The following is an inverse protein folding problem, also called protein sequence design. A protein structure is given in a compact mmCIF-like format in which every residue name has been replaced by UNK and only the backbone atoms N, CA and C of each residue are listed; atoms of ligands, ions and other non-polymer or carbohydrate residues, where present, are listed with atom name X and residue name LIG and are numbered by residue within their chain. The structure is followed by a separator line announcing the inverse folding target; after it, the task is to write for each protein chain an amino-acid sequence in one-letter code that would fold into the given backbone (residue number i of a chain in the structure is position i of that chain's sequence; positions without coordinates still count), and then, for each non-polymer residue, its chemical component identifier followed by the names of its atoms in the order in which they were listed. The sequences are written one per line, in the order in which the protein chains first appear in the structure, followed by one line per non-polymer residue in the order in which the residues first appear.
data_IF_287674411121
#
_entry.id   IF_287674411121
#
_cell.length_a   1.000
_cell.length_b   1.000
_cell.length_c   1.000
_cell.angle_alpha   90.00
_cell.angle_beta   90.00
_cell.angle_gamma   90.00
#
_symmetry.space_group_name_H-M   'P 1'
#
loop_
_entity.id
_entity.type
_entity.pdbx_description
1 polymer ?
#
# COMPACT_ATOMS: atom_id res chain seq x y z
N UNK A 1 41.83 42.95 -5.36
CA UNK A 1 41.49 41.99 -6.62
C UNK A 1 40.49 40.70 -5.67
N UNK A 2 39.55 40.88 -6.18
CA UNK A 2 38.37 39.91 -5.09
C UNK A 2 38.43 38.53 -6.27
N UNK A 3 38.14 37.77 -5.41
CA UNK A 3 37.89 36.45 -5.72
C UNK A 3 37.12 35.78 -5.96
N UNK A 4 36.22 35.85 -6.97
CA UNK A 4 34.89 35.55 -7.06
C UNK A 4 34.77 33.99 -7.15
N UNK A 5 34.22 33.18 -5.41
CA UNK A 5 33.47 32.30 -5.21
C UNK A 5 32.34 31.74 -6.24
N UNK A 6 32.90 31.01 -6.88
CA UNK A 6 31.60 29.94 -7.74
C UNK A 6 30.92 29.35 -6.62
N UNK A 7 30.32 29.54 -6.08
CA UNK A 7 29.39 28.33 -5.79
C UNK A 7 29.19 27.37 -6.57
N UNK A 8 29.82 26.46 -6.84
CA UNK A 8 28.86 25.24 -7.06
C UNK A 8 28.00 24.42 -6.34
N UNK A 9 26.83 24.70 -7.26
CA UNK A 9 25.65 23.77 -6.41
C UNK A 9 25.95 22.12 -6.35
N UNK A 10 26.51 21.93 -5.54
CA UNK A 10 27.15 20.42 -5.01
C UNK A 10 25.20 19.95 -4.97
N UNK A 11 25.08 18.90 -6.42
CA UNK A 11 24.09 18.14 -6.62
C UNK A 11 24.37 17.24 -5.46
N UNK A 12 24.11 16.91 -4.68
CA UNK A 12 24.41 15.39 -3.94
C UNK A 12 23.92 14.22 -4.47
N UNK A 13 23.93 13.41 -5.21
CA UNK A 13 23.90 12.53 -5.10
C UNK A 13 22.99 11.17 -4.64
N UNK A 14 21.54 11.74 -4.48
CA UNK A 14 20.97 10.96 -3.47
C UNK A 14 20.47 9.94 -3.86
N UNK A 15 21.12 8.41 -3.46
CA UNK A 15 20.50 7.00 -3.24
C UNK A 15 18.86 7.25 -2.93
N UNK A 16 18.11 6.18 -3.26
CA UNK A 16 16.80 6.19 -3.32
C UNK A 16 16.14 4.65 -3.26
N UNK A 17 15.99 4.27 -2.19
CA UNK A 17 15.42 2.87 -2.05
C UNK A 17 14.47 2.22 -1.79
N UNK A 18 13.87 1.19 -2.17
CA UNK A 18 12.41 0.35 -1.89
C UNK A 18 12.53 -0.75 -1.98
N UNK A 19 11.63 -1.61 -0.92
CA UNK A 19 11.15 -2.35 -1.26
C UNK A 19 9.82 -3.06 -1.54
N UNK A 20 9.72 -4.56 -2.04
CA UNK A 20 8.16 -4.88 -2.61
C UNK A 20 8.37 -6.32 -1.81
N UNK A 21 6.95 -7.13 -1.18
CA UNK A 21 6.80 -8.19 -1.09
C UNK A 21 6.03 -9.10 -1.83
N UNK A 22 6.02 -10.26 -1.86
CA UNK A 22 4.85 -11.02 -2.76
C UNK A 22 3.79 -10.92 -1.68
N UNK A 23 2.68 -11.36 -2.70
CA UNK A 23 1.62 -12.17 -2.11
C UNK A 23 1.54 -12.80 -0.97
N UNK A 24 2.56 -13.82 -0.84
CA UNK A 24 2.50 -14.79 0.08
C UNK A 24 3.74 -14.46 1.24
N UNK A 25 3.82 -13.22 1.33
CA UNK A 25 4.81 -13.17 2.21
C UNK A 25 3.61 -13.04 3.71
N UNK A 26 3.99 -13.28 4.90
CA UNK A 26 3.06 -13.50 5.63
C UNK A 26 2.44 -12.31 6.29
N UNK A 27 2.68 -10.79 6.34
CA UNK A 27 1.73 -9.99 6.49
C UNK A 27 1.08 -9.63 5.64
N UNK A 28 1.25 -9.70 4.55
CA UNK A 28 0.55 -9.60 3.29
C UNK A 28 -0.89 -10.40 2.79
N UNK A 29 -0.72 -11.67 3.11
CA UNK A 29 -1.75 -12.80 3.52
C UNK A 29 -2.46 -12.43 4.78
N UNK A 30 -2.15 -11.70 5.72
CA UNK A 30 -3.10 -11.09 6.98
C UNK A 30 -4.08 -10.31 6.27
N UNK A 31 -3.15 -9.27 5.58
CA UNK A 31 -3.99 -8.35 4.58
C UNK A 31 -4.63 -8.83 3.91
N UNK A 32 -4.88 -10.01 2.91
CA UNK A 32 -5.39 -10.48 1.97
C UNK A 32 -6.78 -11.13 2.74
N UNK A 33 -6.60 -11.79 3.69
CA UNK A 33 -7.75 -11.95 4.90
C UNK A 33 -8.67 -10.96 5.47
N UNK A 34 -7.60 -9.81 5.80
CA UNK A 34 -8.89 -9.33 6.33
C UNK A 34 -9.48 -7.80 5.43
N UNK A 35 -9.31 -7.84 3.69
CA UNK A 35 -9.84 -7.65 3.38
C UNK A 35 -10.82 -8.40 2.03
N UNK A 36 -10.38 -9.55 2.39
CA UNK A 36 -11.37 -10.74 1.77
C UNK A 36 -12.61 -10.68 2.46
N UNK A 37 -12.58 -10.42 3.73
CA UNK A 37 -13.63 -10.61 4.97
C UNK A 37 -14.62 -9.45 4.62
N UNK A 38 -14.14 -7.97 4.58
CA UNK A 38 -14.46 -6.82 4.00
C UNK A 38 -14.85 -6.79 2.60
N UNK A 39 -14.61 -7.60 1.76
CA UNK A 39 -14.91 -7.73 0.53
C UNK A 39 -16.13 -8.60 0.37
N UNK A 40 -16.38 -9.81 1.31
CA UNK A 40 -17.68 -10.96 1.60
C UNK A 40 -18.66 -9.85 2.63
N UNK A 41 -18.56 -9.04 3.45
CA UNK A 41 -19.67 -8.40 3.83
C UNK A 41 -19.69 -7.75 2.75
N UNK A 42 -19.20 -6.78 2.16
CA UNK A 42 -19.55 -5.40 1.29
C UNK A 42 -20.38 -6.00 0.37
N UNK A 43 -20.22 -7.16 -0.44
CA UNK A 43 -20.84 -7.56 -1.36
C UNK A 43 -22.24 -8.23 -0.92
N UNK A 44 -22.92 -8.61 0.14
CA UNK A 44 -24.23 -8.35 0.78
C UNK A 44 -24.95 -7.25 1.66
N UNK A 45 -23.94 -6.40 1.91
CA UNK A 45 -24.00 -5.30 2.47
C UNK A 45 -23.63 -4.49 2.45
N UNK A 46 -23.57 -3.48 1.08
CA UNK A 46 -22.70 -2.12 0.79
C UNK A 46 -22.36 -1.07 2.02
N UNK A 47 -23.28 -1.12 2.98
CA UNK A 47 -23.32 -0.41 4.51
C UNK A 47 -22.51 -0.98 5.50
N UNK A 48 -22.25 -2.28 4.70
CA UNK A 48 -21.42 -2.95 6.29
C UNK A 48 -19.96 -2.22 7.02
N UNK A 49 -19.89 -2.43 8.64
CA UNK A 49 -19.23 -1.57 9.12
C UNK A 49 -17.76 -2.70 10.00
N UNK A 50 -17.29 -2.55 9.20
CA UNK A 50 -16.00 -3.64 9.29
C UNK A 50 -14.84 -3.33 9.97
N UNK A 51 -13.96 -3.79 10.93
CA UNK A 51 -12.76 -3.70 11.56
C UNK A 51 -12.44 -4.85 11.81
N UNK A 52 -11.37 -5.61 11.04
CA UNK A 52 -11.10 -6.53 11.29
C UNK A 52 -9.41 -6.91 10.75
N UNK A 53 -8.81 -7.30 12.29
CA UNK A 53 -7.46 -7.76 11.84
C UNK A 53 -6.93 -8.88 12.32
N UNK A 54 -5.88 -9.50 11.57
CA UNK A 54 -5.39 -10.65 11.11
C UNK A 54 -3.98 -10.91 11.65
N UNK A 55 -4.24 -12.04 12.78
CA UNK A 55 -2.92 -12.59 13.04
C UNK A 55 -2.13 -13.75 12.73
N UNK A 56 -1.25 -14.47 11.79
CA UNK A 56 -1.13 -15.77 11.84
C UNK A 56 0.49 -16.06 11.39
N UNK A 57 0.50 -17.29 11.89
CA UNK A 57 1.67 -17.90 11.67
C UNK A 57 2.05 -19.45 12.36
N UNK A 58 3.09 -20.74 11.86
CA UNK A 58 2.99 -21.98 12.57
C UNK A 58 1.81 -22.21 12.78
N UNK A 59 0.92 -22.68 11.56
CA UNK A 59 -0.21 -22.94 11.51
C UNK A 59 -1.48 -22.89 12.40
N UNK A 60 -1.38 -21.45 12.68
CA UNK A 60 -2.32 -20.96 13.09
C UNK A 60 -3.00 -19.49 12.65
N UNK A 61 -4.11 -19.55 12.42
CA UNK A 61 -4.77 -17.89 12.33
C UNK A 61 -5.47 -17.21 12.99
N UNK A 62 -5.20 -16.11 13.79
CA UNK A 62 -5.98 -15.19 14.59
C UNK A 62 -6.86 -14.14 13.78
N UNK A 63 -8.50 -14.26 13.72
CA UNK A 63 -9.18 -13.29 13.40
C UNK A 63 -9.96 -12.55 14.16
N UNK A 64 -9.56 -11.41 14.34
CA UNK A 64 -10.65 -10.39 15.56
C UNK A 64 -10.72 -9.19 15.24
N UNK A 65 -12.09 -8.69 15.97
CA UNK A 65 -12.21 -7.10 15.39
C UNK A 65 -13.69 -7.34 15.59
N UNK A 66 -14.57 -6.37 15.10
CA UNK A 66 -15.93 -5.74 15.06
C UNK A 66 -16.63 -5.83 13.61
N UNK A 67 -17.72 -5.98 13.35
CA UNK A 67 -18.35 -6.01 12.34
C UNK A 67 -20.17 -6.03 13.05
N UNK A 68 -20.42 -4.59 11.80
CA UNK A 68 -22.25 -4.42 11.90
C UNK A 68 -22.31 -4.87 10.36
N UNK A 69 -23.24 -5.73 9.69
CA UNK A 69 -23.60 -6.01 8.54
C UNK A 69 -24.87 -7.21 8.73
N UNK A 70 -25.56 -6.66 7.59
CA UNK A 70 -26.78 -7.14 7.09
C UNK A 70 -26.35 -8.77 6.10
N UNK A 71 -25.21 -9.04 6.12
CA UNK A 71 -24.62 -10.13 5.38
C UNK A 71 -24.74 -11.04 6.67
N UNK A 72 -25.18 -12.71 5.86
CA UNK A 72 -25.24 -14.00 6.60
C UNK A 72 -24.67 -15.04 6.33
N UNK A 73 -23.62 -14.23 4.79
CA UNK A 73 -23.06 -15.86 4.58
C UNK A 73 -21.49 -15.41 3.92
N UNK A 74 -21.26 -14.95 5.26
CA UNK A 74 -19.62 -14.41 5.24
C UNK A 74 -19.21 -15.95 6.14
N UNK A 75 -18.55 -16.43 5.11
CA UNK A 75 -17.61 -17.95 5.41
C UNK A 75 -16.00 -17.70 5.72
N UNK A 76 -15.92 -17.01 7.02
CA UNK A 76 -14.39 -16.38 7.56
C UNK A 76 -13.07 -18.01 7.38
N UNK A 77 -14.08 -18.96 7.08
CA UNK A 77 -13.28 -20.54 7.59
C UNK A 77 -12.69 -20.44 6.31
N UNK A 78 -13.49 -20.58 5.13
CA UNK A 78 -13.37 -20.68 3.74
C UNK A 78 -12.00 -19.58 3.16
N UNK A 79 -12.35 -18.16 3.63
CA UNK A 79 -11.89 -17.56 3.27
C UNK A 79 -10.10 -17.51 3.75
N UNK A 80 -9.78 -17.78 4.93
CA UNK A 80 -8.48 -18.26 5.40
C UNK A 80 -8.24 -19.40 4.77
N UNK A 81 -9.04 -20.68 4.47
CA UNK A 81 -8.40 -21.81 3.92
C UNK A 81 -7.64 -21.07 2.42
N UNK A 82 -8.45 -21.05 1.75
CA UNK A 82 -8.22 -20.11 0.11
C UNK A 82 -6.93 -19.53 0.49
N UNK A 83 -6.70 -18.51 1.32
CA UNK A 83 -4.94 -17.98 1.46
C UNK A 83 -3.88 -18.15 2.07
N UNK A 84 -4.29 -18.64 3.18
CA UNK A 84 -3.44 -18.98 3.86
C UNK A 84 -3.30 -20.89 4.08
N UNK A 85 -3.78 -21.53 3.35
CA UNK A 85 -3.99 -23.19 3.39
C UNK A 85 -5.06 -23.59 4.73
N UNK A 86 -3.94 -24.96 5.16
CA UNK A 86 -4.51 -25.85 6.03
C UNK A 86 -3.62 -25.16 7.24
N UNK A 87 -4.90 -24.37 8.13
CA UNK A 87 -4.20 -23.76 9.67
C UNK A 87 -5.13 -24.11 10.72
N UNK A 88 -5.08 -23.71 11.73
CA UNK A 88 -6.37 -23.82 12.93
C UNK A 88 -6.61 -22.35 12.68
N UNK A 89 -7.85 -22.11 12.41
CA UNK A 89 -8.34 -20.64 13.00
C UNK A 89 -9.37 -20.47 14.15
N UNK A 90 -8.74 -19.14 14.81
CA UNK A 90 -9.18 -19.18 16.32
C UNK A 90 -9.71 -17.74 15.45
N UNK A 91 -11.36 -17.74 15.81
CA UNK A 91 -11.82 -16.32 15.78
C UNK A 91 -13.11 -15.93 15.88
N UNK A 92 -12.78 -14.63 16.66
CA UNK A 92 -12.90 -13.91 17.54
C UNK A 92 -13.66 -12.24 16.70
N UNK A 93 -14.98 -12.13 16.09
CA UNK A 93 -15.40 -11.19 15.92
C UNK A 93 -16.83 -10.58 16.78
N UNK A 94 -16.95 -9.42 16.99
CA UNK A 94 -17.93 -8.80 18.18
C UNK A 94 -18.67 -7.59 17.16
N UNK A 95 -19.41 -7.61 17.43
CA UNK A 95 -20.68 -6.17 17.17
C UNK A 95 -19.38 -4.75 17.48
N UNK A 96 -19.94 -4.15 16.74
CA UNK A 96 -19.13 -2.98 16.63
C UNK A 96 -20.04 -2.15 18.01
N UNK A 97 -18.83 -1.36 18.92
CA UNK A 97 -20.07 -0.57 20.16
C UNK A 97 -20.92 0.22 20.27
N UNK A 98 -21.94 0.61 20.39
CA UNK A 98 -22.86 1.83 20.13
C UNK A 98 -22.25 3.20 20.43
N UNK A 99 -21.41 3.18 21.03
CA UNK A 99 -20.49 4.78 21.32
C UNK A 99 -19.61 5.07 20.26
N UNK A 100 -18.84 4.15 19.47
CA UNK A 100 -18.17 4.37 18.35
C UNK A 100 -19.07 4.67 16.96
N UNK A 101 -20.75 3.78 16.95
CA UNK A 101 -21.05 3.75 16.02
C UNK A 101 -22.30 5.45 15.94
N UNK A 102 -22.08 6.22 17.43
CA UNK A 102 -22.83 7.92 17.22
C UNK A 102 -22.15 8.46 16.50
N UNK A 103 -20.68 8.77 16.21
CA UNK A 103 -19.81 9.22 15.89
C UNK A 103 -20.24 9.35 14.40
N UNK A 104 -19.75 8.05 13.58
CA UNK A 104 -19.81 7.73 12.17
C UNK A 104 -21.47 7.70 11.96
N UNK A 105 -22.57 7.72 12.74
CA UNK A 105 -24.11 7.90 11.86
C UNK A 105 -24.28 8.59 11.97
N UNK A 106 -23.89 10.19 12.63
CA UNK A 106 -23.96 11.36 12.46
C UNK A 106 -23.51 11.60 11.03
N UNK A 107 -22.51 10.93 10.63
CA UNK A 107 -21.75 11.04 9.10
C UNK A 107 -20.02 11.75 9.36
N UNK A 108 -19.61 12.18 10.39
CA UNK A 108 -18.51 12.28 11.09
C UNK A 108 -17.68 11.20 11.53
N UNK A 109 -16.37 11.72 11.17
CA UNK A 109 -15.04 10.81 11.25
C UNK A 109 -15.36 9.63 12.33
N UNK A 110 -15.10 8.78 12.42
CA UNK A 110 -15.13 7.83 13.47
C UNK A 110 -13.67 7.62 14.26
N UNK A 111 -12.75 8.29 13.99
CA UNK A 111 -11.36 8.77 14.42
C UNK A 111 -11.05 9.74 14.15
N UNK A 112 -9.63 10.14 14.90
CA UNK A 112 -8.50 11.37 14.50
C UNK A 112 -7.51 10.40 13.47
N UNK A 113 -6.92 10.99 12.70
CA UNK A 113 -6.21 10.29 12.18
C UNK A 113 -5.81 11.71 11.20
N UNK A 114 -4.32 11.33 10.79
CA UNK A 114 -3.62 12.31 9.55
C UNK A 114 -3.55 11.30 8.39
N UNK A 115 -4.04 11.73 6.94
CA UNK A 115 -3.81 11.09 5.77
C UNK A 115 -3.31 11.82 4.76
N UNK A 116 -1.78 11.13 3.89
CA UNK A 116 -0.98 11.55 3.26
C UNK A 116 -1.30 11.26 1.95
N UNK A 117 -1.60 11.99 0.74
CA UNK A 117 -1.10 11.82 -0.61
C UNK A 117 -0.40 11.70 -1.24
N UNK A 118 0.25 11.05 -2.21
CA UNK A 118 1.05 11.82 -3.07
C UNK A 118 1.43 11.26 -4.21
N UNK A 119 1.57 12.26 -5.55
CA UNK A 119 1.82 11.51 -6.94
C UNK A 119 3.29 12.58 -7.46
N UNK A 120 3.77 11.62 -8.23
CA UNK A 120 5.25 12.37 -8.83
C UNK A 120 5.05 12.16 -10.79
N UNK A 121 5.62 12.93 -10.90
CA UNK A 121 5.79 12.43 -12.36
C UNK A 121 7.21 11.53 -12.88
N UNK A 122 7.20 10.82 -11.91
CA UNK A 122 9.14 9.91 -11.77
C UNK A 122 8.16 8.68 -12.71
N UNK A 123 7.62 8.57 -12.77
CA UNK A 123 7.00 7.05 -13.72
C UNK A 123 5.54 6.96 -14.08
N UNK A 124 4.67 6.17 -15.47
CA UNK A 124 3.56 6.48 -15.47
C UNK A 124 2.47 5.89 -14.60
N UNK A 125 2.47 5.53 -13.47
CA UNK A 125 1.67 5.35 -12.24
C UNK A 125 1.97 5.96 -11.07
N UNK A 126 2.85 7.57 -11.54
CA UNK A 126 2.79 8.75 -10.59
C UNK A 126 3.43 8.35 -9.17
N UNK A 127 4.13 7.76 -9.23
CA UNK A 127 4.85 6.87 -7.84
C UNK A 127 6.32 7.04 -7.85
N UNK A 128 7.20 6.76 -7.23
CA UNK A 128 8.54 6.61 -6.28
C UNK A 128 9.36 6.17 -7.49
N UNK A 129 9.75 6.26 -8.34
CA UNK A 129 10.94 5.23 -9.24
C UNK A 129 11.35 4.21 -8.97
N UNK A 130 11.56 3.93 -7.68
CA UNK A 130 12.50 2.97 -6.82
C UNK A 130 11.18 2.02 -6.40
N UNK A 131 10.02 2.20 -5.95
CA UNK A 131 9.01 2.12 -5.77
C UNK A 131 8.53 0.99 -6.59
N UNK A 132 8.09 1.60 -7.72
CA UNK A 132 7.83 1.14 -9.17
C UNK A 132 8.69 0.00 -9.26
N UNK A 133 9.76 -0.08 -9.05
CA UNK A 133 10.94 -1.13 -9.83
C UNK A 133 10.92 -2.24 -9.28
N UNK A 134 11.07 -1.76 -7.76
CA UNK A 134 10.61 -2.73 -6.53
C UNK A 134 9.86 -3.73 -6.63
N UNK A 135 8.75 -2.90 -6.76
CA UNK A 135 7.57 -3.58 -7.44
C UNK A 135 7.43 -4.69 -8.53
N UNK A 136 7.17 -3.71 -9.59
CA UNK A 136 7.32 -4.74 -11.03
C UNK A 136 8.18 -6.13 -10.83
N UNK A 137 9.50 -5.49 -10.48
CA UNK A 137 10.59 -6.71 -9.97
C UNK A 137 9.73 -8.09 -9.44
N UNK A 138 8.85 -7.77 -8.37
CA UNK A 138 8.55 -8.96 -7.36
C UNK A 138 7.00 -9.55 -8.18
N UNK A 139 6.68 -8.62 -8.61
CA UNK A 139 5.55 -9.27 -9.94
C UNK A 139 6.07 -9.82 -10.59
N UNK A 140 7.24 -9.75 -11.33
CA UNK A 140 7.61 -10.57 -12.26
C UNK A 140 8.41 -11.87 -11.86
N UNK A 141 8.99 -11.77 -11.03
CA UNK A 141 9.43 -13.07 -9.88
C UNK A 141 8.66 -13.85 -9.33
N UNK A 142 7.79 -13.17 -8.98
CA UNK A 142 6.32 -14.33 -8.53
C UNK A 142 5.69 -15.22 -9.48
N UNK A 143 5.61 -14.29 -10.87
CA UNK A 143 5.08 -15.19 -11.75
C UNK A 143 5.48 -16.81 -11.88
N UNK A 144 6.75 -16.81 -11.94
CA UNK A 144 8.06 -18.25 -11.76
C UNK A 144 7.44 -18.85 -10.32
N UNK A 145 7.77 -18.05 -9.21
CA UNK A 145 7.86 -18.56 -7.99
C UNK A 145 6.49 -17.89 -6.80
N UNK A 146 5.34 -18.80 -7.45
CA UNK A 146 4.72 -17.88 -6.75
C UNK A 146 4.23 -18.08 -5.36
N UNK A 147 5.36 -17.87 -4.62
CA UNK A 147 5.56 -18.10 -2.85
C UNK A 147 6.26 -16.79 -2.16
N UNK A 148 7.00 -17.04 -1.03
CA UNK A 148 7.15 -15.77 -0.16
C UNK A 148 8.48 -15.49 -0.86
N UNK A 149 8.53 -14.06 -0.92
CA UNK A 149 9.32 -13.49 -1.79
C UNK A 149 9.38 -12.11 -1.55
N UNK A 150 10.94 -11.26 -1.16
CA UNK A 150 11.11 -9.73 -1.33
C UNK A 150 11.81 -9.84 -2.30
N UNK A 151 11.71 -8.48 -2.69
CA UNK A 151 12.50 -7.52 -3.56
C UNK A 151 13.33 -6.16 -3.27
N UNK A 152 14.40 -5.51 -3.58
CA UNK A 152 14.31 -3.95 -3.15
C UNK A 152 14.96 -4.34 -4.21
N UNK A 153 14.91 -2.43 -4.85
CA UNK A 153 15.60 -1.62 -5.79
C UNK A 153 16.02 -0.19 -4.98
N UNK A 154 17.36 -0.09 -5.72
CA UNK A 154 18.14 1.00 -5.17
C UNK A 154 18.42 2.04 -6.32
N UNK A 155 17.99 2.99 -6.35
CA UNK A 155 18.64 3.78 -7.71
C UNK A 155 19.53 5.18 -7.04
N UNK A 156 20.20 5.48 -7.92
CA UNK A 156 21.09 6.60 -7.87
C UNK A 156 21.23 7.50 -9.25
N UNK A 157 20.82 8.86 -9.26
CA UNK A 157 20.68 9.52 -10.32
C UNK A 157 19.60 8.85 -11.77
N UNK A 158 18.46 8.41 -11.31
CA UNK A 158 17.72 7.84 -12.07
C UNK A 158 18.05 6.60 -12.72
N UNK A 159 19.31 5.92 -11.83
CA UNK A 159 19.96 4.55 -12.82
C UNK A 159 19.48 3.76 -11.46
N UNK A 160 19.27 2.39 -12.09
CA UNK A 160 19.43 1.33 -10.76
C UNK A 160 20.86 0.94 -10.66
N UNK A 161 21.20 0.60 -9.34
CA UNK A 161 22.57 0.83 -8.84
C UNK A 161 22.47 -0.63 -7.97
N UNK A 162 21.89 -1.17 -7.52
CA UNK A 162 21.87 -2.18 -6.57
C UNK A 162 20.25 -2.95 -6.49
N UNK A 163 20.37 -4.29 -6.36
CA UNK A 163 18.75 -5.03 -6.62
C UNK A 163 18.97 -6.17 -5.46
N UNK A 164 18.01 -6.21 -4.79
CA UNK A 164 17.96 -7.55 -3.98
C UNK A 164 16.92 -8.16 -3.90
N UNK A 165 16.77 -9.11 -4.53
CA UNK A 165 16.01 -10.73 -4.72
C UNK A 165 16.11 -12.08 -3.97
N UNK A 166 14.92 -11.60 -2.75
CA UNK A 166 15.16 -13.27 -2.65
C UNK A 166 13.81 -13.79 -2.43
N UNK A 167 13.38 -15.52 -2.93
CA UNK A 167 12.42 -15.45 -3.06
C UNK A 167 12.74 -17.85 -3.07
N UNK A 168 11.62 -17.85 -2.05
CA UNK A 168 11.33 -19.10 -1.52
C UNK A 168 11.20 -19.76 -2.89
N UNK A 169 11.83 -21.55 -2.54
CA UNK A 169 12.34 -22.43 -4.00
C UNK A 169 12.79 -21.93 -4.89
N UNK A 170 13.09 -20.39 -4.98
CA UNK A 170 14.13 -20.52 -6.34
C UNK A 170 15.70 -20.27 -5.68
N UNK A 171 16.19 -21.40 -7.07
CA UNK A 171 17.57 -21.60 -6.57
C UNK A 171 18.54 -20.02 -7.09
N UNK A 172 19.70 -19.78 -6.27
CA UNK A 172 20.15 -18.52 -6.79
C UNK A 172 20.83 -18.30 -7.80
N UNK A 173 21.26 -19.40 -8.34
CA UNK A 173 21.87 -19.32 -10.59
C UNK A 173 20.14 -19.04 -11.38
N UNK A 174 19.30 -19.77 -10.75
CA UNK A 174 17.94 -19.34 -11.67
C UNK A 174 17.06 -18.09 -11.66
N UNK A 175 17.58 -17.59 -10.47
CA UNK A 175 16.72 -16.68 -9.69
C UNK A 175 17.74 -15.11 -10.21
N UNK A 176 19.26 -15.43 -10.05
CA UNK A 176 19.88 -14.46 -11.09
C UNK A 176 19.75 -14.33 -12.50
N UNK A 177 19.11 -15.36 -12.76
CA UNK A 177 19.29 -15.64 -14.73
C UNK A 177 17.98 -14.69 -14.77
N UNK A 178 17.05 -15.07 -14.25
CA UNK A 178 15.28 -14.06 -14.06
C UNK A 178 15.47 -12.78 -13.76
N UNK A 179 16.23 -12.25 -12.79
CA UNK A 179 16.51 -10.38 -12.47
C UNK A 179 17.56 -10.03 -14.09
N UNK A 180 18.43 -11.02 -14.33
CA UNK A 180 18.90 -10.36 -15.67
C UNK A 180 17.66 -10.30 -16.74
N UNK A 181 17.44 -11.49 -16.76
CA UNK A 181 16.23 -11.29 -17.87
C UNK A 181 15.05 -10.49 -17.67
N UNK A 182 14.59 -10.23 -16.62
CA UNK A 182 14.53 -8.62 -16.48
C UNK A 182 14.55 -7.25 -16.82
N UNK A 183 15.49 -7.67 -16.65
CA UNK A 183 16.37 -5.87 -17.13
C UNK A 183 16.10 -5.98 -18.52
N UNK A 184 16.34 -6.97 -19.54
CA UNK A 184 16.43 -7.12 -20.42
C UNK A 184 14.39 -6.78 -21.36
N UNK A 185 13.52 -7.03 -20.65
CA UNK A 185 12.18 -7.21 -20.80
C UNK A 185 11.42 -6.05 -20.73
N UNK A 186 11.90 -5.91 -19.58
CA UNK A 186 10.81 -4.77 -18.94
C UNK A 186 11.21 -3.21 -19.82
N UNK A 187 10.83 -2.65 -20.63
CA UNK A 187 10.41 -1.14 -20.87
C UNK A 187 11.15 -0.20 -19.82
N UNK A 188 11.99 -0.21 -19.28
CA UNK A 188 12.33 0.50 -18.11
C UNK A 188 12.79 1.58 -18.78
N UNK A 189 11.93 3.18 -18.73
CA UNK A 189 12.88 3.96 -19.24
C UNK A 189 13.86 4.39 -18.21
N UNK A 190 14.46 3.42 -17.24
CA UNK A 190 15.73 3.48 -16.41
C UNK A 190 16.79 2.85 -17.24
N UNK A 191 18.19 3.73 -17.14
CA UNK A 191 19.28 3.02 -17.44
C UNK A 191 20.03 2.32 -16.12
N UNK A 192 20.46 0.95 -16.41
CA UNK A 192 20.98 0.00 -15.38
C UNK A 192 22.47 0.95 -15.57
N UNK A 193 22.83 1.12 -14.02
CA UNK A 193 24.30 1.39 -13.80
C UNK A 193 25.22 0.81 -14.33
N UNK A 194 26.17 0.78 -14.81
CA UNK A 194 27.81 -0.03 -15.00
C UNK A 194 27.83 -1.11 -14.30
N UNK A 195 28.21 -0.53 -13.11
CA UNK A 195 28.21 -1.00 -11.47
C UNK A 195 27.34 -1.47 -10.87
N UNK A 196 26.26 -2.44 -11.33
CA UNK A 196 24.84 -2.87 -10.89
C UNK A 196 25.27 -4.17 -9.77
N UNK A 197 24.78 -3.77 -8.61
CA UNK A 197 25.23 -4.71 -7.42
C UNK A 197 24.00 -6.04 -7.47
N UNK A 198 24.10 -6.90 -7.70
CA UNK A 198 22.98 -8.22 -7.14
C UNK A 198 23.15 -8.51 -6.10
N UNK A 199 22.39 -9.01 -5.25
CA UNK A 199 22.04 -9.60 -4.37
C UNK A 199 20.87 -10.55 -4.21
N UNK A 200 21.68 -11.56 -4.39
CA UNK A 200 20.29 -12.90 -4.77
C UNK A 200 20.21 -14.01 -4.39
N UNK A 201 19.47 -14.35 -3.09
CA UNK A 201 19.57 -15.45 -2.21
C UNK A 201 20.51 -15.16 -1.13
N UNK A 202 21.07 -13.48 -0.59
CA UNK A 202 22.19 -13.63 0.10
C UNK A 202 22.35 -14.17 1.14
N UNK A 203 21.06 -14.83 1.83
CA UNK A 203 21.88 -15.63 3.21
C UNK A 203 21.61 -17.89 2.89
N UNK A 204 21.43 -17.50 1.40
CA UNK A 204 21.34 -19.30 0.52
C UNK A 204 20.22 -19.19 0.45
N UNK A 205 19.45 -20.20 -0.26
CA UNK A 205 18.44 -20.66 -0.84
C UNK A 205 17.75 -21.31 -0.05
N UNK A 206 16.21 -20.76 -0.04
CA UNK A 206 15.47 -21.35 0.98
C UNK A 206 14.09 -21.83 0.43
N UNK A 207 13.83 -23.08 1.50
CA UNK A 207 12.69 -23.60 0.91
C UNK A 207 11.45 -23.52 2.39
N UNK A 208 11.70 -22.57 3.00
CA UNK A 208 10.30 -22.86 4.27
C UNK A 208 10.19 -21.17 3.95
N UNK A 209 8.74 -20.89 3.83
CA UNK A 209 8.55 -19.37 3.86
C UNK A 209 7.19 -19.14 3.92
N UNK A 210 5.94 -17.94 3.99
CA UNK A 210 5.25 -17.36 4.56
C UNK A 210 4.98 -17.92 6.03
N UNK A 211 3.41 -18.31 6.37
CA UNK A 211 3.26 -18.39 7.66
C UNK A 211 4.48 -19.45 8.74
N UNK A 212 4.92 -20.77 7.85
CA UNK A 212 5.55 -21.68 8.80
C UNK A 212 6.78 -21.44 8.90
N UNK A 213 7.45 -20.01 8.26
CA UNK A 213 8.82 -19.42 8.61
C UNK A 213 8.69 -18.30 9.82
N UNK A 214 7.31 -17.38 9.13
CA UNK A 214 7.56 -15.94 10.25
C UNK A 214 5.97 -15.65 10.44
N UNK A 215 5.75 -15.01 11.12
CA UNK A 215 4.48 -14.39 11.61
C UNK A 215 3.84 -13.14 10.76
N UNK A 216 2.85 -12.83 10.43
CA UNK A 216 2.06 -12.03 10.06
C UNK A 216 1.27 -11.55 10.74
N UNK A 217 0.69 -10.06 10.27
CA UNK A 217 0.12 -8.99 10.97
C UNK A 217 -0.93 -8.04 9.99
N UNK A 218 -2.24 -8.04 10.20
CA UNK A 218 -2.81 -7.16 9.34
C UNK A 218 -1.76 -5.66 9.41
N UNK A 219 -1.49 -4.94 8.41
CA UNK A 219 -0.89 -3.13 8.40
C UNK A 219 0.69 -3.25 8.90
N UNK A 220 1.15 -4.40 8.98
CA UNK A 220 2.84 -4.35 9.00
C UNK A 220 3.13 -4.05 8.05
N UNK A 221 2.87 -3.48 6.98
CA UNK A 221 3.49 -3.39 5.52
C UNK A 221 2.87 -2.11 4.70
N UNK A 222 2.78 -0.76 5.42
CA UNK A 222 2.14 0.28 4.94
C UNK A 222 3.35 1.36 4.61
N UNK A 223 4.26 0.84 5.06
CA UNK A 223 5.45 1.78 3.74
C UNK A 223 5.45 1.22 2.37
N UNK A 224 5.65 -0.34 2.20
CA UNK A 224 5.84 -0.61 0.65
C UNK A 224 4.11 -0.60 0.36
N UNK A 225 2.95 -0.60 0.94
CA UNK A 225 1.51 -0.68 0.47
C UNK A 225 1.40 1.10 0.07
N UNK A 226 2.35 1.72 0.49
CA UNK A 226 2.01 3.15 0.15
C UNK A 226 2.71 3.77 -0.72
N UNK A 227 3.99 4.26 -0.69
CA UNK A 227 4.77 5.21 -1.21
C UNK A 227 6.21 4.99 -1.44
N UNK A 228 6.51 4.14 -0.65
CA UNK A 228 8.03 3.60 -0.37
C UNK A 228 8.49 4.35 0.98
N UNK A 229 9.84 4.27 1.01
CA UNK A 229 10.19 5.16 2.48
C UNK A 229 10.70 6.52 2.23
N UNK A 230 10.51 6.90 1.42
CA UNK A 230 11.08 8.37 1.10
C UNK A 230 9.85 9.19 1.73
N UNK A 231 8.71 8.66 1.21
CA UNK A 231 7.44 9.63 1.63
C UNK A 231 6.71 9.36 2.95
N UNK A 232 6.43 10.01 3.83
CA UNK A 232 5.48 9.91 4.86
C UNK A 232 4.14 9.20 5.11
N UNK A 233 3.57 8.82 5.81
CA UNK A 233 2.50 8.12 6.04
C UNK A 233 1.98 8.44 7.17
N UNK A 234 0.20 8.57 7.11
CA UNK A 234 -0.57 9.00 7.96
C UNK A 234 -0.25 8.25 9.23
N UNK A 235 -0.28 6.81 9.12
CA UNK A 235 0.15 5.58 10.28
C UNK A 235 -1.13 4.71 10.23
N UNK A 236 -2.09 5.38 9.70
CA UNK A 236 -3.36 4.33 9.72
C UNK A 236 -3.54 2.96 8.79
N UNK A 237 -3.42 1.61 9.24
CA UNK A 237 -3.75 0.50 8.38
C UNK A 237 -4.87 0.83 7.48
N UNK A 238 -4.71 0.12 6.24
CA UNK A 238 -6.20 0.46 5.08
C UNK A 238 -6.78 -1.12 5.36
N UNK A 239 -6.09 -2.00 5.14
CA UNK A 239 -7.03 -3.48 4.92
C UNK A 239 -7.69 -4.08 6.27
N UNK A 240 -8.86 -4.48 6.08
CA UNK A 240 -9.76 -4.93 7.36
C UNK A 240 -10.37 -3.65 7.34
N UNK A 241 -10.27 -2.40 6.95
CA UNK A 241 -11.23 -1.38 7.54
C UNK A 241 -12.15 -1.17 6.22
N UNK A 242 -13.62 -1.09 6.47
CA UNK A 242 -14.41 -0.16 5.65
C UNK A 242 -14.28 1.26 5.75
N UNK A 243 -14.98 1.92 3.95
CA UNK A 243 -15.16 2.93 3.63
C UNK A 243 -15.34 3.89 4.70
N UNK A 244 -16.12 3.72 5.69
CA UNK A 244 -16.53 4.80 6.73
C UNK A 244 -15.27 5.63 7.57
N UNK A 245 -14.23 4.43 7.37
CA UNK A 245 -12.93 4.75 8.19
C UNK A 245 -11.85 5.50 7.47
N UNK A 246 -11.27 7.07 7.81
CA UNK A 246 -11.18 7.74 7.01
C UNK A 246 -9.27 7.31 7.22
N UNK A 247 -8.93 6.75 8.01
CA UNK A 247 -7.87 5.88 7.45
C UNK A 247 -7.64 5.38 6.19
N UNK A 248 -8.39 5.10 5.53
CA UNK A 248 -8.49 4.64 4.43
C UNK A 248 -9.27 5.22 3.38
N UNK A 249 -10.17 5.80 3.42
CA UNK A 249 -11.23 6.61 2.74
C UNK A 249 -10.26 7.45 2.33
N UNK A 250 -10.07 8.41 3.54
CA UNK A 250 -9.46 9.66 2.95
C UNK A 250 -7.78 9.83 2.56
N UNK A 251 -7.36 8.36 3.25
CA UNK A 251 -5.74 8.29 2.66
C UNK A 251 -5.68 8.03 0.87
N UNK A 252 -7.34 7.46 -0.06
CA UNK A 252 -6.98 7.38 -1.16
C UNK A 252 -8.03 8.60 -1.81
N UNK A 253 -8.24 9.35 -1.09
CA UNK A 253 -9.04 10.55 -1.39
C UNK A 253 -7.55 11.48 -1.42
N UNK A 254 -6.71 11.55 -0.61
CA UNK A 254 -5.65 12.67 -0.51
C UNK A 254 -4.61 12.06 -1.81
N UNK A 255 -4.41 10.72 -2.47
CA UNK A 255 -4.20 10.04 -3.44
C UNK A 255 -4.63 11.28 -4.73
N UNK A 256 -6.05 10.75 -4.93
CA UNK A 256 -6.87 11.63 -5.62
C UNK A 256 -6.78 12.84 -5.60
N UNK A 257 -6.19 13.45 -4.97
CA UNK A 257 -5.94 15.40 -4.94
C UNK A 257 -4.76 15.34 -5.50
N UNK A 258 -3.80 14.83 -5.02
CA UNK A 258 -2.27 14.57 -5.27
C UNK A 258 -2.14 14.31 -6.72
N UNK A 259 -3.21 13.34 -7.64
CA UNK A 259 -2.88 13.26 -8.94
C UNK A 259 -3.65 14.67 -9.56
N UNK A 260 -4.78 14.93 -9.11
CA UNK A 260 -5.17 15.76 -9.84
C UNK A 260 -4.45 16.97 -10.17
N UNK A 261 -4.25 17.37 -8.76
CA UNK A 261 -3.18 18.68 -8.42
C UNK A 261 -1.84 18.42 -9.56
N UNK A 262 -1.01 17.48 -9.55
CA UNK A 262 0.28 16.74 -10.66
C UNK A 262 -0.21 16.99 -11.33
N UNK A 263 -1.75 16.68 -12.42
CA UNK A 263 -2.20 16.96 -13.79
C UNK A 263 -2.36 18.23 -14.18
N UNK A 264 -3.01 18.69 -13.23
CA UNK A 264 -3.57 20.44 -13.15
C UNK A 264 -2.49 21.08 -13.69
N UNK A 265 -1.52 21.36 -12.71
CA UNK A 265 -0.24 22.11 -12.70
C UNK A 265 0.88 21.54 -12.87
N UNK A 266 0.95 21.00 -14.02
CA UNK A 266 2.05 20.06 -14.77
C UNK A 266 3.49 19.81 -13.59
N UNK A 267 2.79 19.61 -12.34
CA UNK A 267 3.67 19.45 -11.35
C UNK A 267 4.63 18.15 -11.52
N UNK A 268 6.00 18.63 -10.14
CA UNK A 268 6.84 17.19 -10.22
C UNK A 268 6.44 16.44 -9.09
N UNK A 269 5.97 16.93 -8.30
CA UNK A 269 5.55 16.48 -6.85
C UNK A 269 4.58 16.91 -6.90
N UNK A 270 3.58 16.16 -5.96
CA UNK A 270 2.81 16.64 -4.71
C UNK A 270 2.23 16.03 -3.72
N UNK A 271 1.79 16.71 -2.43
CA UNK A 271 2.01 15.76 -1.15
C UNK A 271 0.21 16.63 -1.04
N UNK A 272 -0.31 15.79 -0.10
CA UNK A 272 -1.43 16.32 0.38
C UNK A 272 -1.84 15.76 1.63
N UNK A 273 -2.39 16.54 2.69
CA UNK A 273 -2.48 16.64 4.36
C UNK A 273 -3.93 16.71 4.72
N UNK A 274 -4.69 15.33 5.15
CA UNK A 274 -6.01 15.80 5.44
C UNK A 274 -5.95 15.10 6.79
N UNK A 275 -6.96 16.30 7.58
CA UNK A 275 -6.52 15.76 9.80
C UNK A 275 -7.67 15.60 9.52
N UNK A 276 -7.97 14.59 10.36
CA UNK A 276 -9.56 14.40 10.82
C UNK A 276 -9.75 14.64 12.44
N UNK A 277 -10.95 14.95 13.29
CA UNK A 277 -10.92 14.74 14.29
C UNK A 277 -12.15 13.59 14.70
N UNK A 278 -12.46 12.93 15.67
CA UNK A 278 -13.46 12.11 15.82
C UNK A 278 -14.67 12.81 15.55
N UNK A 279 -15.79 12.61 15.09
CA UNK A 279 -17.09 13.00 15.31
C UNK A 279 -17.44 14.63 14.66
N UNK A 280 -16.01 14.86 13.60
CA UNK A 280 -16.36 16.03 12.76
C UNK A 280 -16.86 15.33 11.14
N UNK A 281 -17.29 16.07 10.24
CA UNK A 281 -17.70 15.77 9.16
C UNK A 281 -16.42 16.17 8.12
N UNK A 282 -16.01 17.38 8.27
CA UNK A 282 -14.69 17.90 7.40
C UNK A 282 -13.36 17.46 8.43
N UNK A 283 -12.58 17.63 7.67
CA UNK A 283 -10.95 17.79 8.03
C UNK A 283 -10.77 18.97 8.61
N UNK A 284 -9.98 19.25 9.73
CA UNK A 284 -9.32 20.03 11.14
C UNK A 284 -8.54 20.97 9.66
N UNK A 285 -7.95 20.21 8.76
CA UNK A 285 -6.71 20.78 8.18
C UNK A 285 -6.75 19.71 6.53
N UNK A 286 -6.76 20.74 5.74
CA UNK A 286 -6.53 20.18 3.96
C UNK A 286 -5.68 21.02 3.51
N UNK A 287 -4.73 20.49 3.22
CA UNK A 287 -3.09 21.14 2.82
C UNK A 287 -2.80 20.32 1.96
N UNK A 288 -2.25 21.20 0.21
CA UNK A 288 -1.65 20.07 -0.85
C UNK A 288 -0.58 21.52 -0.72
N UNK A 289 1.02 20.16 -1.10
CA UNK A 289 2.21 21.11 -1.49
C UNK A 289 1.99 20.79 -2.79
N UNK A 290 2.43 21.67 -3.56
CA UNK A 290 2.58 21.21 -5.22
C UNK A 290 4.37 22.11 -5.20
N UNK A 291 5.36 21.18 -5.42
CA UNK A 291 6.56 21.94 -5.92
C UNK A 291 7.46 22.40 -4.20
N UNK A 292 6.79 22.09 -3.33
CA UNK A 292 7.34 22.65 -2.04
C UNK A 292 6.53 24.01 -1.67
N UNK A 293 5.42 24.39 -2.39
CA UNK A 293 4.67 25.46 -2.43
C UNK A 293 3.47 24.76 -1.35
N UNK A 294 3.06 25.49 -0.53
CA UNK A 294 1.77 24.87 0.28
C UNK A 294 0.64 25.61 -0.43
N UNK A 295 -0.91 24.95 -0.49
CA UNK A 295 -1.57 25.44 -1.07
C UNK A 295 -3.44 25.20 -0.01
N UNK A 296 -4.20 25.52 0.04
CA UNK A 296 -5.30 24.88 0.86
C UNK A 296 -6.30 24.15 -0.15
N UNK A 297 -6.41 22.79 0.16
CA UNK A 297 -6.81 22.24 -1.04
C UNK A 297 -8.53 22.74 -0.86
N UNK A 298 -8.97 22.54 -2.67
CA UNK A 298 -10.32 23.30 -2.87
C UNK A 298 -11.06 22.30 -4.03
N UNK A 299 -12.44 22.24 -4.08
CA UNK A 299 -13.25 22.20 -4.91
C UNK A 299 -13.04 20.09 -4.63
N UNK A 300 -13.45 19.81 -3.41
CA UNK A 300 -13.25 18.37 -2.65
C UNK A 300 -14.32 18.48 -1.90
N UNK A 301 -15.48 17.55 -2.01
CA UNK A 301 -16.07 17.13 -0.78
C UNK A 301 -15.43 16.26 0.78
N UNK A 302 -14.78 16.73 1.36
CA UNK A 302 -14.04 15.89 2.43
C UNK A 302 -14.49 15.24 3.28
N UNK A 303 -16.30 15.28 3.23
CA UNK A 303 -16.54 14.24 4.45
C UNK A 303 -16.45 13.05 3.84
N UNK A 304 -16.57 12.10 5.08
CA UNK A 304 -16.72 10.92 4.78
C UNK A 304 -17.43 9.89 3.63
N UNK A 305 -18.66 10.75 3.84
CA UNK A 305 -19.81 10.48 3.11
C UNK A 305 -19.34 10.96 1.24
N UNK A 306 -19.05 12.24 1.63
CA UNK A 306 -18.36 12.62 0.37
C UNK A 306 -17.58 11.84 -0.59
N UNK A 307 -16.50 11.45 0.12
CA UNK A 307 -15.27 10.86 -0.21
C UNK A 307 -16.18 9.38 -0.53
N UNK A 308 -16.68 8.71 0.19
CA UNK A 308 -17.01 7.40 -0.33
C UNK A 308 -17.78 7.76 -1.59
N UNK A 309 -18.87 8.17 -1.59
CA UNK A 309 -19.88 8.41 -2.97
C UNK A 309 -18.66 9.17 -4.32
N UNK A 310 -17.62 9.71 -3.62
CA UNK A 310 -16.83 10.31 -4.85
C UNK A 310 -15.91 9.06 -5.66
N UNK A 311 -15.67 8.98 -4.66
CA UNK A 311 -14.48 6.93 -5.33
C UNK A 311 -15.59 5.58 -5.32
N UNK A 312 -16.30 5.51 -5.19
CA UNK A 312 -17.03 5.00 -5.40
C UNK A 312 -17.25 3.63 -4.16
N UNK A 313 -16.73 3.92 -3.24
CA UNK A 313 -15.75 2.81 -2.44
C UNK A 313 -16.85 2.17 -1.46
N UNK A 314 -18.15 1.54 -1.84
CA UNK A 314 -19.28 0.60 -1.23
C UNK A 314 -18.58 -0.55 -1.70
N UNK A 315 -18.01 -0.74 -3.14
CA UNK A 315 -17.66 -1.69 -3.65
C UNK A 315 -16.92 -2.96 -3.20
N UNK A 316 -17.01 -4.13 -3.48
CA UNK A 316 -16.12 -5.20 -2.55
C UNK A 316 -14.98 -5.29 -4.03
N UNK A 317 -13.80 -4.39 -3.70
CA UNK A 317 -12.64 -4.13 -4.55
C UNK A 317 -11.01 -4.72 -3.66
N UNK A 318 -11.26 -4.86 -2.53
CA UNK A 318 -10.30 -4.42 -1.41
C UNK A 318 -9.79 -5.70 -1.23
N UNK A 319 -9.71 -6.92 -1.68
CA UNK A 319 -8.86 -7.83 -1.54
C UNK A 319 -8.05 -7.73 -2.60
N UNK A 320 -7.87 -7.07 -3.72
CA UNK A 320 -6.89 -7.08 -4.74
C UNK A 320 -5.81 -6.02 -4.27
N UNK A 321 -6.54 -4.75 -3.85
CA UNK A 321 -5.59 -3.63 -3.46
C UNK A 321 -4.47 -3.87 -2.24
N UNK A 322 -4.81 -5.31 -1.15
CA UNK A 322 -4.02 -5.90 -0.29
C UNK A 322 -2.78 -6.54 -0.74
N UNK A 323 -2.42 -6.88 -2.41
CA UNK A 323 -1.48 -8.03 -2.79
C UNK A 323 -0.40 -7.02 -3.28
N UNK A 324 -0.13 -5.91 -3.90
CA UNK A 324 0.77 -4.98 -3.99
C UNK A 324 0.79 -3.82 -3.64
N UNK A 325 0.24 -3.41 -2.79
CA UNK A 325 -0.19 -2.15 -2.59
C UNK A 325 -1.01 -1.19 -3.09
N UNK A 326 -1.85 -0.41 -2.68
CA UNK A 326 -2.84 0.69 -2.74
C UNK A 326 -3.00 1.42 -3.91
N UNK A 327 -1.73 1.52 -4.33
CA UNK A 327 -1.59 3.01 -5.45
C UNK A 327 -0.88 2.19 -6.13
N UNK A 328 -0.89 3.34 -7.65
CA UNK A 328 -0.99 3.06 -9.16
C UNK A 328 -1.28 2.04 -9.90
N UNK A 329 -2.64 1.77 -9.25
CA UNK A 329 -2.83 1.03 -10.31
C UNK A 329 -4.48 1.80 -11.54
N UNK A 330 -4.47 1.92 -12.43
CA UNK A 330 -5.86 2.85 -12.91
C UNK A 330 -6.99 2.16 -12.64
N UNK A 331 -7.03 0.60 -12.68
CA UNK A 331 -8.45 0.22 -12.06
C UNK A 331 -9.37 0.54 -10.98
N UNK A 332 -8.20 1.43 -9.92
CA UNK A 332 -8.53 2.21 -8.95
C UNK A 332 -9.31 3.38 -9.21
N UNK A 333 -10.60 3.59 -8.45
CA UNK A 333 -11.54 5.17 -8.32
C UNK A 333 -10.33 6.00 -7.99
N UNK A 334 -9.71 5.94 -7.56
CA UNK A 334 -8.53 6.97 -6.85
C UNK A 334 -7.25 7.18 -7.46
N UNK A 335 -7.15 6.57 -8.86
CA UNK A 335 -5.75 7.05 -9.17
C UNK A 335 -6.28 7.39 -10.83
N UNK A 336 -7.90 7.55 -11.63
CA UNK A 336 -7.94 8.16 -12.13
C UNK A 336 -8.23 9.53 -12.46
#
# INVERSE_FOLDING_TARGET
MARKIREGVFFMSIFKTAESVSPKHPDKICDQISDAILDAHLREDPDARVAVDVAGGHGKVFVTGEVTSRAKHVDVAAIVQRLAGDVELIEHIAAQSPEIAQGVDAGGAGDQGIMVGYATNETAELLPLEVVLARKLNQYLYEVWPFDGKTQVTTKDGKIVSVVASFQHAAQQDLTNQVLDWFTKEPLAVTIGEDVRLHINPAGDWNVGGFDADAGLTGRKLIVDNYGPRIPIGGGAFSGKDPSKVDRSAAYMARKIAIDYLKARDAKDVFVYLAYAIGFDQPLEATVVIDGREEVVDGYDLSPNGIIAALDLKRSVYEVTSRYGHFGYLDFNWEI
#
